data_IF_605529540179
#
_entry.id   IF_605529540179
#
_cell.length_a   1.000
_cell.length_b   1.000
_cell.length_c   1.000
_cell.angle_alpha   90.00
_cell.angle_beta   90.00
_cell.angle_gamma   90.00
#
_symmetry.space_group_name_H-M   'P 1'
#
loop_
_entity.id
_entity.type
_entity.pdbx_description
1 polymer ?
#
# COMPACT_ATOMS: atom_id res chain seq x y z
N UNK A 1 3.15 -11.49 -27.30
CA UNK A 1 3.00 -9.94 -27.88
C UNK A 1 2.03 -9.69 -27.36
N UNK A 2 1.63 -8.31 -26.88
CA UNK A 2 -0.13 -7.82 -26.00
C UNK A 2 0.18 -6.18 -27.03
N UNK A 3 -1.47 -6.22 -27.54
CA UNK A 3 -1.37 -5.26 -28.31
C UNK A 3 -1.80 -3.63 -27.46
N UNK A 4 -1.54 -2.40 -27.59
CA UNK A 4 -1.70 -1.38 -27.04
C UNK A 4 -2.17 -0.61 -27.73
N UNK A 5 -3.76 -0.41 -27.34
CA UNK A 5 -5.03 0.45 -27.68
C UNK A 5 -5.26 1.27 -26.87
N UNK A 6 -6.59 2.36 -27.99
CA UNK A 6 -7.09 3.48 -27.13
C UNK A 6 -8.54 3.00 -27.25
N UNK A 7 -9.23 2.66 -26.87
CA UNK A 7 -10.78 2.29 -26.27
C UNK A 7 -11.52 3.67 -25.88
N UNK A 8 -12.19 3.81 -26.47
CA UNK A 8 -13.73 4.49 -26.59
C UNK A 8 -14.77 3.82 -26.38
N UNK A 9 -15.79 4.45 -25.48
CA UNK A 9 -17.15 3.69 -26.11
C UNK A 9 -18.08 5.00 -26.26
N UNK A 10 -19.09 5.01 -27.49
CA UNK A 10 -19.51 5.88 -28.81
C UNK A 10 -18.55 7.13 -28.67
N UNK A 11 -19.01 8.31 -28.07
CA UNK A 11 -17.72 9.29 -28.38
C UNK A 11 -16.24 9.52 -27.19
N UNK A 12 -17.00 8.67 -26.00
CA UNK A 12 -16.33 8.60 -25.04
C UNK A 12 -14.82 7.97 -25.07
N UNK A 13 -14.23 8.84 -24.67
CA UNK A 13 -12.85 8.38 -24.81
C UNK A 13 -12.78 7.91 -23.12
N UNK A 14 -12.26 6.42 -23.02
CA UNK A 14 -12.44 6.09 -21.88
C UNK A 14 -11.21 6.11 -21.10
N UNK A 15 -9.94 6.54 -21.48
CA UNK A 15 -9.10 6.80 -20.81
C UNK A 15 -9.26 8.52 -19.78
N UNK A 16 -9.86 9.55 -20.73
CA UNK A 16 -9.58 10.68 -19.89
C UNK A 16 -10.61 10.41 -18.86
N UNK A 17 -11.98 9.69 -19.33
CA UNK A 17 -12.59 9.29 -17.82
C UNK A 17 -11.98 8.88 -16.82
N UNK A 18 -11.13 7.85 -17.07
CA UNK A 18 -10.49 7.01 -15.32
C UNK A 18 -9.75 7.71 -15.08
N UNK A 19 -8.80 8.57 -15.86
CA UNK A 19 -7.51 9.89 -14.81
C UNK A 19 -8.74 10.76 -14.34
N UNK A 20 -9.53 11.72 -14.92
CA UNK A 20 -10.31 12.94 -14.36
C UNK A 20 -11.10 12.36 -12.94
N UNK A 21 -11.11 10.79 -13.04
CA UNK A 21 -11.70 10.25 -11.72
C UNK A 21 -10.87 9.71 -10.72
N UNK A 22 -9.67 9.78 -11.22
CA UNK A 22 -8.56 9.22 -10.05
C UNK A 22 -8.69 7.59 -10.06
N UNK A 23 -9.52 6.91 -11.18
CA UNK A 23 -9.25 5.30 -11.29
C UNK A 23 -7.49 5.03 -11.68
N UNK A 24 -6.87 5.77 -12.73
CA UNK A 24 -5.77 5.57 -12.91
C UNK A 24 -4.67 6.19 -13.09
N UNK A 25 -3.47 6.02 -12.55
CA UNK A 25 -2.19 6.75 -12.69
C UNK A 25 -1.52 6.21 -14.08
N UNK A 26 -1.21 7.02 -15.16
CA UNK A 26 -0.65 6.92 -16.38
C UNK A 26 0.09 6.47 -16.24
N UNK A 27 0.80 5.69 -17.30
CA UNK A 27 2.32 5.32 -17.61
C UNK A 27 2.85 6.46 -19.09
N UNK A 28 3.75 6.82 -19.42
CA UNK A 28 4.51 7.15 -20.51
C UNK A 28 5.38 6.87 -21.04
N UNK A 29 5.01 5.13 -21.67
CA UNK A 29 6.24 4.55 -21.85
C UNK A 29 6.13 4.15 -23.40
N UNK A 30 6.71 4.69 -24.02
CA UNK A 30 6.75 4.22 -25.93
C UNK A 30 6.71 2.89 -26.29
N UNK A 31 5.81 2.29 -27.15
CA UNK A 31 5.32 3.52 -28.23
C UNK A 31 4.50 4.33 -28.38
N UNK A 32 3.43 3.91 -27.27
CA UNK A 32 2.14 4.28 -27.37
C UNK A 32 1.50 5.71 -26.79
N UNK A 33 1.86 6.66 -27.14
CA UNK A 33 1.82 8.14 -26.52
C UNK A 33 1.36 9.23 -27.09
N UNK A 34 0.23 8.95 -27.87
CA UNK A 34 -0.37 9.88 -28.82
C UNK A 34 -1.21 11.30 -28.05
N UNK A 35 -1.26 10.19 -26.74
CA UNK A 35 -2.50 10.98 -25.72
C UNK A 35 -1.70 11.95 -24.11
N UNK A 36 -0.34 11.51 -24.36
CA UNK A 36 0.41 11.27 -23.21
C UNK A 36 0.10 13.01 -22.48
N UNK A 37 0.28 14.17 -23.03
CA UNK A 37 0.06 15.60 -22.79
C UNK A 37 -0.99 15.75 -21.96
N UNK A 38 -2.05 15.45 -22.83
CA UNK A 38 -3.98 15.89 -22.20
C UNK A 38 -3.70 14.76 -20.86
N UNK A 39 -3.22 13.56 -20.42
CA UNK A 39 -3.65 12.83 -20.20
C UNK A 39 -2.82 13.55 -18.36
N UNK A 40 -1.62 13.83 -18.82
CA UNK A 40 -0.45 13.95 -17.60
C UNK A 40 -1.45 15.52 -17.00
N UNK A 41 -1.88 16.07 -17.98
CA UNK A 41 -2.47 17.56 -16.97
C UNK A 41 -3.69 17.10 -16.55
N UNK A 42 -4.63 16.14 -16.99
CA UNK A 42 -5.82 16.00 -16.39
C UNK A 42 -5.09 14.58 -15.00
N UNK A 43 -3.93 13.77 -15.15
CA UNK A 43 -3.95 13.33 -13.82
C UNK A 43 -3.29 14.08 -13.20
N UNK A 44 -2.51 15.69 -13.55
CA UNK A 44 -2.27 16.74 -12.62
C UNK A 44 -3.04 17.17 -11.55
N UNK A 45 -4.35 17.53 -12.59
CA UNK A 45 -5.35 18.54 -11.87
C UNK A 45 -5.91 17.17 -11.04
N UNK A 46 -6.56 16.16 -11.57
CA UNK A 46 -7.01 15.16 -10.81
C UNK A 46 -6.25 14.44 -9.20
N UNK A 47 -5.05 14.87 -9.18
CA UNK A 47 -3.91 14.59 -8.13
C UNK A 47 -4.00 15.85 -7.35
N UNK A 48 -4.45 16.84 -7.57
CA UNK A 48 -4.67 18.31 -6.76
C UNK A 48 -5.95 18.87 -6.33
N UNK A 49 -6.90 18.09 -7.65
CA UNK A 49 -8.30 17.60 -6.18
C UNK A 49 -8.35 16.73 -5.14
N UNK A 50 -7.21 15.76 -5.09
CA UNK A 50 -7.33 14.99 -4.29
C UNK A 50 -8.45 13.68 -4.79
N UNK A 51 -8.89 13.30 -5.75
CA UNK A 51 -9.93 12.38 -6.18
C UNK A 51 -9.09 10.76 -6.11
N UNK A 52 -10.26 10.30 -6.11
CA UNK A 52 -10.02 8.71 -6.49
C UNK A 52 -8.84 7.86 -5.52
N UNK A 53 -7.54 7.61 -6.72
CA UNK A 53 -6.36 6.79 -5.96
C UNK A 53 -5.81 7.65 -5.21
N UNK A 54 -5.66 9.06 -5.31
CA UNK A 54 -4.74 10.14 -4.43
C UNK A 54 -5.81 10.47 -3.31
N UNK A 55 -6.84 10.50 -2.68
CA UNK A 55 -7.14 10.66 -1.70
C UNK A 55 -7.17 9.43 -0.94
N UNK A 56 -7.19 8.20 -1.57
CA UNK A 56 -6.79 6.79 -0.54
C UNK A 56 -5.78 6.54 -0.65
N UNK A 57 -4.54 7.84 -0.97
CA UNK A 57 -2.87 7.56 -0.68
C UNK A 57 -3.03 8.06 0.51
N UNK A 58 -3.77 9.37 0.42
CA UNK A 58 -3.96 10.20 1.53
C UNK A 58 -4.07 9.33 2.70
N UNK A 59 -4.92 8.82 2.67
CA UNK A 59 -5.96 8.55 3.61
C UNK A 59 -5.29 7.00 4.17
N UNK A 60 -4.27 6.48 3.44
CA UNK A 60 -3.22 5.27 3.90
C UNK A 60 -1.68 6.08 4.67
N UNK A 61 -2.20 7.13 3.66
CA UNK A 61 -0.45 8.06 4.69
C UNK A 61 -0.86 8.68 5.96
N UNK A 62 -1.75 9.17 6.39
CA UNK A 62 -2.77 9.45 7.49
C UNK A 62 -3.47 8.37 8.60
N UNK A 63 -3.20 7.09 8.16
CA UNK A 63 -3.52 6.08 8.77
C UNK A 63 -2.33 5.79 10.13
N UNK A 64 -2.93 5.99 11.32
CA UNK A 64 -1.73 5.30 12.43
C UNK A 64 -1.33 4.06 11.93
N UNK A 65 0.14 4.30 12.23
CA UNK A 65 1.13 2.92 12.47
C UNK A 65 0.97 2.44 13.60
N UNK A 66 0.79 1.26 13.95
CA UNK A 66 0.84 0.48 15.31
C UNK A 66 2.16 1.74 16.05
N UNK A 67 2.28 1.72 16.85
CA UNK A 67 3.14 2.11 17.83
C UNK A 67 4.26 1.43 18.03
N UNK A 68 3.83 0.07 18.20
CA UNK A 68 4.84 -0.86 18.29
C UNK A 68 4.72 -1.77 16.87
N UNK A 69 5.64 -1.79 16.26
CA UNK A 69 5.83 -2.72 14.99
C UNK A 69 5.64 -4.49 15.29
N UNK A 70 6.24 -4.78 16.43
CA UNK A 70 7.05 -6.07 16.87
C UNK A 70 6.26 -6.31 18.21
N UNK A 71 5.26 -7.66 18.02
CA UNK A 71 4.70 -8.13 19.07
C UNK A 71 5.66 -9.70 19.19
N UNK A 72 5.95 -9.76 20.40
CA UNK A 72 7.02 -10.96 20.97
C UNK A 72 5.63 -12.15 22.00
N UNK A 73 5.84 -13.33 21.98
CA UNK A 73 5.19 -13.64 22.80
C UNK A 73 5.72 -14.71 23.91
N UNK A 74 5.96 -14.20 25.39
CA UNK A 74 6.51 -14.40 26.39
C UNK A 74 7.38 -15.65 26.47
N UNK A 75 5.53 -16.56 26.30
CA UNK A 75 6.23 -18.07 26.64
C UNK A 75 6.86 -19.12 25.34
N UNK A 76 6.77 -18.54 23.95
CA UNK A 76 7.46 -18.93 23.02
C UNK A 76 9.05 -18.59 22.67
N UNK A 77 9.48 -16.97 23.06
CA UNK A 77 9.90 -16.39 22.71
C UNK A 77 10.27 -15.96 21.29
N UNK A 78 8.86 -16.17 20.87
CA UNK A 78 8.69 -15.63 19.32
C UNK A 78 7.91 -14.02 18.66
N UNK A 79 8.71 -13.33 18.26
CA UNK A 79 8.04 -12.08 17.77
C UNK A 79 7.82 -12.13 16.23
N UNK A 80 6.75 -11.28 15.87
CA UNK A 80 5.46 -11.05 14.71
C UNK A 80 5.54 -9.58 14.37
N UNK A 81 5.51 -9.39 13.42
CA UNK A 81 4.71 -8.38 13.13
C UNK A 81 3.48 -8.00 13.81
N UNK A 82 3.10 -6.63 13.81
CA UNK A 82 1.80 -6.30 14.80
C UNK A 82 0.94 -6.95 13.78
N UNK A 83 0.45 -6.93 12.63
CA UNK A 83 -0.33 -7.29 11.86
C UNK A 83 -0.07 -9.06 11.09
N UNK A 84 0.56 -9.82 12.28
CA UNK A 84 0.49 -10.95 11.35
C UNK A 84 -0.81 -11.59 12.49
N UNK A 85 -1.44 -12.90 11.50
CA UNK A 85 -1.88 -13.08 11.92
C UNK A 85 -2.11 -14.25 12.93
N UNK A 86 -1.23 -14.70 13.67
CA UNK A 86 -0.70 -15.23 14.72
C UNK A 86 -0.72 -14.64 16.05
N UNK A 87 -0.66 -13.02 16.01
CA UNK A 87 -0.76 -12.53 17.12
C UNK A 87 -2.09 -12.36 17.74
N UNK A 88 -3.31 -12.26 16.49
CA UNK A 88 -4.57 -12.49 17.22
C UNK A 88 -4.55 -13.57 17.99
N UNK A 89 -4.01 -15.41 17.99
CA UNK A 89 -4.29 -16.47 19.01
C UNK A 89 -3.25 -16.36 20.21
N UNK A 90 -2.98 -14.95 20.54
CA UNK A 90 -1.99 -14.87 21.55
C UNK A 90 -2.52 -13.80 22.77
N UNK A 91 -2.89 -14.62 23.88
CA UNK A 91 -3.50 -14.10 25.23
C UNK A 91 -2.74 -12.61 25.49
N UNK A 92 -3.22 -11.85 25.61
CA UNK A 92 -2.92 -10.33 26.01
C UNK A 92 -1.66 -10.46 26.42
N UNK A 93 -2.26 -11.13 28.52
CA UNK A 93 -0.66 -11.39 29.10
C UNK A 93 -0.02 -12.37 28.89
N UNK A 94 0.64 -12.57 27.64
CA UNK A 94 1.79 -13.23 26.70
C UNK A 94 2.01 -12.60 25.77
N UNK A 95 1.36 -10.98 25.64
CA UNK A 95 2.19 -10.40 24.45
C UNK A 95 3.25 -9.51 24.76
N UNK A 96 3.89 -8.80 24.03
CA UNK A 96 5.10 -8.28 24.60
C UNK A 96 5.60 -7.35 23.28
N UNK A 97 5.54 -6.04 23.43
CA UNK A 97 5.52 -4.56 22.47
C UNK A 97 7.19 -4.38 22.45
N UNK A 98 7.57 -4.49 21.08
CA UNK A 98 9.03 -3.96 20.49
C UNK A 98 8.60 -2.82 19.39
N UNK A 99 9.80 -1.74 19.94
CA UNK A 99 9.93 -0.44 18.80
C UNK A 99 10.49 -0.73 17.82
N UNK A 100 11.74 -1.91 17.46
CA UNK A 100 12.31 -2.41 16.85
C UNK A 100 12.73 -3.73 17.00
N UNK A 101 13.22 -4.22 15.45
CA UNK A 101 13.24 -5.52 15.46
C UNK A 101 14.56 -5.97 16.23
N UNK A 102 15.50 -4.93 16.37
CA UNK A 102 16.41 -5.38 17.06
C UNK A 102 16.68 -5.36 18.80
N UNK A 103 15.30 -4.61 19.39
CA UNK A 103 15.16 -4.72 20.63
C UNK A 103 14.36 -6.09 20.93
N UNK A 104 13.82 -6.80 19.76
CA UNK A 104 13.42 -7.62 20.31
C UNK A 104 14.31 -9.43 20.28
N UNK A 105 14.90 -9.11 19.35
CA UNK A 105 16.48 -9.99 19.14
C UNK A 105 17.19 -9.84 20.74
N UNK A 106 17.72 -8.56 21.29
CA UNK A 106 18.18 -8.59 22.23
C UNK A 106 17.69 -8.81 23.52
N UNK A 107 15.75 -8.49 23.48
CA UNK A 107 15.76 -9.31 24.60
C UNK A 107 15.24 -10.87 24.63
N UNK A 108 15.93 -11.10 23.65
CA UNK A 108 15.78 -12.76 23.44
C UNK A 108 14.70 -13.58 22.65
N UNK A 109 14.03 -12.48 22.06
CA UNK A 109 13.11 -13.19 21.20
C UNK A 109 13.44 -13.95 19.79
N UNK A 110 13.14 -14.61 18.87
CA UNK A 110 13.25 -15.21 17.47
C UNK A 110 12.26 -14.53 16.44
N UNK A 111 12.70 -14.30 15.61
CA UNK A 111 11.65 -13.89 14.30
C UNK A 111 10.82 -14.97 14.15
N UNK A 112 9.37 -14.92 13.69
CA UNK A 112 8.58 -15.89 13.22
C UNK A 112 8.73 -16.46 11.78
N UNK A 113 8.82 -17.71 11.65
CA UNK A 113 9.44 -17.90 10.47
C UNK A 113 8.01 -17.51 9.41
N UNK A 114 7.41 -17.55 9.32
CA UNK A 114 5.95 -17.01 8.54
C UNK A 114 5.98 -15.52 8.31
N UNK A 115 5.68 -15.19 9.07
CA UNK A 115 6.13 -13.49 8.31
C UNK A 115 7.24 -12.73 8.39
N UNK A 116 8.54 -13.57 8.86
CA UNK A 116 9.44 -13.21 8.34
C UNK A 116 9.95 -11.23 8.88
N UNK A 117 9.53 -11.26 10.11
CA UNK A 117 10.04 -10.02 10.87
C UNK A 117 10.96 -9.54 11.20
#
# INVERSE_FOLDING_TARGET
DRMLAYTYFDDLFIYTWLVENGYVQIMTIPPNVAYQDLLLELQTKTREENRGLWALNEAKANQEKPQFPYIGNKNSKKFQHYYCGSVGNMKEKNKVFFLSREDAIEAGYIPCKRCKP
#
